data_IF_681329345359
#
_entry.id   IF_681329345359
#
_cell.length_a   1.000
_cell.length_b   1.000
_cell.length_c   1.000
_cell.angle_alpha   90.00
_cell.angle_beta   90.00
_cell.angle_gamma   90.00
#
_symmetry.space_group_name_H-M   'P 1'
#
loop_
_entity.id
_entity.type
_entity.pdbx_description
1 polymer ?
#
# COMPACT_ATOMS: atom_id res chain seq x y z
N UNK A 1 -3.32 -13.26 4.96
CA UNK A 1 -4.09 -13.05 5.78
C UNK A 1 -3.94 -14.26 6.95
N UNK A 2 -4.03 -13.98 8.04
CA UNK A 2 -4.46 -14.67 9.44
C UNK A 2 -5.54 -14.59 10.02
N UNK A 3 -6.06 -15.71 10.36
CA UNK A 3 -7.55 -15.53 11.30
C UNK A 3 -6.92 -15.63 12.71
N UNK A 4 -7.18 -14.53 13.15
CA UNK A 4 -6.43 -14.61 15.07
C UNK A 4 -7.15 -15.86 15.93
N UNK A 5 -8.24 -16.10 15.60
CA UNK A 5 -9.43 -16.73 16.51
C UNK A 5 -8.91 -17.98 16.11
N UNK A 6 -8.32 -18.90 14.79
CA UNK A 6 -8.02 -19.81 15.04
C UNK A 6 -6.56 -20.53 14.39
N UNK A 7 -5.73 -19.13 14.54
CA UNK A 7 -4.42 -18.97 14.45
C UNK A 7 -3.70 -19.61 13.37
N UNK A 8 -4.77 -19.34 12.20
CA UNK A 8 -4.39 -20.18 10.71
C UNK A 8 -4.39 -19.08 9.94
N UNK A 9 -3.20 -19.43 8.55
CA UNK A 9 -3.43 -18.65 7.47
C UNK A 9 -4.48 -18.99 6.56
N UNK A 10 -5.14 -17.93 6.20
CA UNK A 10 -6.46 -18.18 5.88
C UNK A 10 -6.37 -18.01 3.91
N UNK A 11 -5.61 -16.76 3.63
CA UNK A 11 -5.29 -16.24 2.28
C UNK A 11 -3.93 -15.85 1.89
N UNK A 12 -3.19 -16.42 0.78
CA UNK A 12 -1.81 -15.47 0.24
C UNK A 12 -1.79 -15.21 -0.96
N UNK A 13 -1.36 -14.23 -0.95
CA UNK A 13 -1.60 -12.79 -2.38
C UNK A 13 0.51 -13.08 -2.63
N UNK A 14 0.25 -13.91 -4.37
CA UNK A 14 1.72 -13.48 -4.81
C UNK A 14 1.45 -13.13 -6.54
N UNK A 15 1.93 -12.20 -6.65
CA UNK A 15 2.26 -12.35 -8.23
C UNK A 15 3.40 -12.54 -8.60
N UNK A 16 3.39 -13.77 -9.68
CA UNK A 16 4.79 -13.87 -10.34
C UNK A 16 5.38 -13.65 -11.16
N UNK A 17 4.25 -12.08 -11.70
CA UNK A 17 5.13 -11.26 -12.92
C UNK A 17 5.68 -10.04 -12.62
N UNK A 18 6.33 -9.98 -11.12
CA UNK A 18 6.88 -9.17 -10.53
C UNK A 18 8.48 -9.19 -11.06
N UNK A 19 9.07 -7.58 -12.10
CA UNK A 19 10.45 -7.43 -11.97
C UNK A 19 10.99 -6.75 -10.63
N UNK A 20 10.95 -6.10 -10.18
CA UNK A 20 11.18 -5.75 -8.15
C UNK A 20 10.18 -5.56 -7.53
N UNK A 21 10.25 -6.04 -6.32
CA UNK A 21 9.51 -5.86 -5.00
C UNK A 21 9.67 -4.63 -4.51
N UNK A 22 8.83 -3.44 -3.74
CA UNK A 22 9.30 -2.31 -3.33
C UNK A 22 9.28 -2.78 -2.05
N UNK A 23 11.04 -1.73 -1.41
CA UNK A 23 11.83 -2.48 -0.04
C UNK A 23 10.86 -1.89 0.96
N UNK A 24 9.52 -0.52 0.54
CA UNK A 24 9.00 -0.59 1.56
C UNK A 24 7.73 -0.53 1.34
N UNK A 25 6.59 -1.16 1.74
CA UNK A 25 4.90 -1.14 1.31
C UNK A 25 4.21 -1.17 2.19
N UNK A 26 2.88 -0.41 2.01
CA UNK A 26 1.99 -0.98 2.76
C UNK A 26 0.78 -1.68 2.19
N UNK A 27 0.30 -2.43 3.65
CA UNK A 27 -0.69 -3.46 3.25
C UNK A 27 -1.88 -2.50 3.66
N UNK A 28 -3.17 -2.24 2.63
CA UNK A 28 -4.16 -1.59 2.95
C UNK A 28 -5.75 -2.44 2.27
N UNK A 29 -6.74 -2.33 2.97
CA UNK A 29 -7.85 -2.96 2.31
C UNK A 29 -8.53 -1.94 2.23
N UNK A 30 -9.87 -2.04 1.56
CA UNK A 30 -11.19 -0.88 1.48
C UNK A 30 -11.60 -1.39 2.99
N UNK A 31 -13.03 -0.36 3.19
CA UNK A 31 -13.67 -0.55 4.35
C UNK A 31 -14.80 -1.69 4.39
N UNK A 32 -14.74 -2.37 3.29
CA UNK A 32 -15.78 -3.46 3.16
C UNK A 32 -14.90 -4.63 3.11
N UNK A 33 -13.56 -4.65 3.49
CA UNK A 33 -12.36 -6.10 3.08
C UNK A 33 -12.81 -6.92 1.97
N UNK A 34 -13.24 -5.96 1.00
CA UNK A 34 -13.18 -7.14 -0.50
C UNK A 34 -12.18 -6.84 -1.20
N UNK A 35 -11.13 -5.71 -1.12
CA UNK A 35 -10.09 -5.06 -1.82
C UNK A 35 -9.24 -5.07 -1.31
N UNK A 36 -7.57 -5.66 -1.84
CA UNK A 36 -6.70 -5.48 -1.07
C UNK A 36 -5.42 -4.86 -2.18
N UNK A 37 -4.61 -3.79 -1.69
CA UNK A 37 -3.54 -3.05 -2.26
C UNK A 37 -2.18 -3.86 -1.54
N UNK A 38 -1.41 -4.38 -2.02
CA UNK A 38 -0.72 -5.20 -1.72
C UNK A 38 0.60 -4.97 -2.46
N UNK A 39 1.82 -4.03 -2.42
CA UNK A 39 2.80 -4.41 -3.65
C UNK A 39 2.70 -3.26 -4.89
N UNK A 40 1.47 -2.37 -4.59
CA UNK A 40 0.99 -2.20 -5.84
C UNK A 40 0.22 -2.91 -6.85
N UNK A 41 0.03 -4.18 -6.04
CA UNK A 41 -1.53 -4.94 -7.22
C UNK A 41 -2.16 -4.89 -6.27
N UNK A 42 -3.53 -4.62 -6.88
CA UNK A 42 -4.93 -4.64 -6.41
C UNK A 42 -5.47 -6.23 -6.60
N UNK A 43 -5.59 -6.87 -5.31
CA UNK A 43 -6.19 -7.88 -5.66
C UNK A 43 -7.83 -8.20 -4.94
N UNK A 44 -8.65 -8.85 -5.39
CA UNK A 44 -9.89 -9.40 -4.38
C UNK A 44 -9.54 -10.31 -4.13
N UNK A 45 -9.90 -10.00 -2.57
CA UNK A 45 -10.15 -10.65 -1.12
C UNK A 45 -10.70 -11.94 -1.34
N UNK A 46 -11.80 -11.93 -2.07
CA UNK A 46 -12.23 -12.99 -2.06
C UNK A 46 -12.25 -14.38 -2.83
N UNK A 47 -11.91 -13.85 -4.04
CA UNK A 47 -11.02 -14.84 -4.82
C UNK A 47 -9.74 -15.03 -5.05
N UNK A 48 -8.62 -13.95 -4.15
CA UNK A 48 -7.10 -13.96 -4.32
C UNK A 48 -6.54 -13.64 -5.90
N UNK A 49 -7.39 -12.93 -6.43
CA UNK A 49 -7.31 -12.99 -8.09
C UNK A 49 -6.95 -11.78 -8.19
N UNK A 50 -5.62 -11.47 -8.81
CA UNK A 50 -4.97 -10.16 -9.23
C UNK A 50 -6.18 -9.56 -10.15
N UNK A 51 -6.68 -7.93 -10.01
CA UNK A 51 -7.67 -7.24 -10.59
C UNK A 51 -6.63 -6.75 -11.21
N UNK A 52 -5.29 -5.52 -10.59
CA UNK A 52 -5.13 -4.92 -11.38
C UNK A 52 -3.40 -4.66 -10.88
N UNK A 53 -2.41 -4.59 -11.92
CA UNK A 53 -0.92 -3.64 -11.01
C UNK A 53 -0.86 -2.64 -12.14
N UNK A 54 -0.71 -1.60 -10.38
CA UNK A 54 -0.26 -0.50 -10.71
C UNK A 54 1.26 -0.14 -10.96
N UNK A 55 1.33 0.66 -11.71
CA UNK A 55 2.99 1.02 -12.36
C UNK A 55 4.03 1.21 -11.48
N UNK A 56 4.93 1.27 -10.45
CA UNK A 56 5.84 1.40 -9.94
C UNK A 56 7.19 2.05 -10.26
N UNK A 57 7.14 2.96 -9.45
CA UNK A 57 8.13 4.15 -10.07
C UNK A 57 9.45 4.33 -8.86
N UNK A 58 8.65 4.19 -7.94
CA UNK A 58 9.28 4.44 -6.31
C UNK A 58 9.73 3.21 -5.68
N UNK A 59 10.68 2.82 -4.95
CA UNK A 59 11.18 2.08 -4.14
C UNK A 59 10.77 1.80 -3.06
N UNK A 60 9.45 3.07 -2.48
CA UNK A 60 8.42 3.18 -1.23
C UNK A 60 7.42 3.25 -2.06
N UNK A 61 6.60 2.29 -1.45
CA UNK A 61 5.00 2.08 -1.82
C UNK A 61 3.99 2.10 -1.00
N UNK A 62 3.23 3.47 -0.64
CA UNK A 62 2.14 3.24 0.32
C UNK A 62 0.44 3.84 -0.49
N UNK A 63 -0.37 3.20 -0.37
CA UNK A 63 -1.59 3.25 -0.79
C UNK A 63 -2.60 3.34 0.10
N UNK A 64 -3.47 4.27 -0.29
CA UNK A 64 -4.83 5.00 0.50
C UNK A 64 -5.94 4.67 -0.46
N UNK A 65 -7.34 4.07 0.21
CA UNK A 65 -8.31 4.10 -0.16
C UNK A 65 -9.19 5.16 0.11
N UNK A 66 -9.56 5.79 -0.68
CA UNK A 66 -10.49 7.21 -0.40
C UNK A 66 -12.05 6.69 -0.51
N UNK A 67 -12.52 6.51 0.22
CA UNK A 67 -13.76 5.63 0.75
C UNK A 67 -15.21 6.17 0.31
N UNK A 68 -14.90 7.65 0.10
CA UNK A 68 -16.16 8.17 -0.97
C UNK A 68 -16.31 7.97 -2.28
N UNK A 69 -14.81 8.25 -3.22
CA UNK A 69 -14.81 8.40 -4.48
C UNK A 69 -14.63 7.22 -5.45
N UNK A 70 -14.36 6.33 -4.84
CA UNK A 70 -13.44 5.14 -5.96
C UNK A 70 -12.35 5.55 -6.03
N UNK A 71 -11.82 5.95 -5.74
CA UNK A 71 -9.98 6.47 -6.15
C UNK A 71 -9.32 6.00 -4.98
N UNK A 72 -8.17 5.77 -5.55
CA UNK A 72 -6.72 5.35 -4.64
C UNK A 72 -5.76 6.24 -5.41
N UNK A 73 -4.71 6.74 -4.21
CA UNK A 73 -3.82 7.40 -4.05
C UNK A 73 -2.79 6.65 -3.61
N UNK A 74 -1.81 6.15 -4.32
CA UNK A 74 -0.46 5.74 -4.73
C UNK A 74 0.98 6.41 -4.77
N UNK A 75 0.92 6.44 -3.56
CA UNK A 75 2.30 7.83 -3.47
C UNK A 75 1.48 9.29 -3.85
N UNK A 76 2.14 9.38 -4.70
CA UNK A 76 1.90 11.05 -5.60
C UNK A 76 0.40 10.77 -6.59
N UNK A 77 0.34 9.52 -6.93
CA UNK A 77 -0.55 9.19 -7.87
C UNK A 77 -2.21 8.70 -7.40
N UNK A 78 -3.08 9.41 -7.98
CA UNK A 78 -4.08 9.57 -7.79
C UNK A 78 -5.05 8.67 -9.16
N UNK A 79 -5.86 7.48 -8.78
CA UNK A 79 -6.46 6.57 -9.48
C UNK A 79 -7.65 6.33 -9.67
N UNK A 80 -8.57 5.92 -10.36
CA UNK A 80 -10.06 5.77 -10.64
C UNK A 80 -10.04 4.11 -10.45
N UNK A 81 -10.36 3.67 -9.78
CA UNK A 81 -10.32 2.15 -8.99
C UNK A 81 -11.88 1.22 -9.60
N UNK A 82 -12.38 2.24 -11.09
CA UNK A 82 -13.41 1.80 -11.54
C UNK A 82 -12.88 1.42 -13.27
N UNK A 83 -12.14 2.42 -13.74
CA UNK A 83 -11.12 2.39 -15.05
C UNK A 83 -9.80 2.30 -14.91
N UNK A 84 -9.09 1.79 -13.51
CA UNK A 84 -7.89 1.74 -13.40
C UNK A 84 -7.10 3.03 -14.40
N UNK A 85 -7.49 4.00 -14.29
CA UNK A 85 -7.09 4.84 -15.25
C UNK A 85 -6.03 6.39 -14.26
N UNK A 86 -5.13 6.69 -14.23
CA UNK A 86 -4.19 7.65 -13.76
C UNK A 86 -5.11 8.81 -14.11
N UNK A 87 -5.61 9.49 -12.89
CA UNK A 87 -6.82 10.80 -12.72
C UNK A 87 -5.54 12.26 -12.64
N UNK A 88 -4.37 12.01 -11.53
CA UNK A 88 -3.61 12.78 -11.54
C UNK A 88 -2.54 12.65 -10.83
N UNK A 89 -1.65 13.75 -11.03
CA UNK A 89 -0.43 13.33 -10.09
C UNK A 89 0.31 14.88 -9.61
N UNK A 90 0.03 14.44 -7.98
CA UNK A 90 0.15 15.81 -7.06
C UNK A 90 1.48 15.81 -6.86
N UNK A 91 2.35 16.34 -7.34
CA UNK A 91 3.41 16.76 -7.19
C UNK A 91 4.08 17.45 -5.56
N UNK A 92 2.98 18.12 -4.92
CA UNK A 92 3.21 18.43 -3.23
C UNK A 92 3.38 16.54 -2.18
N UNK A 93 2.82 15.83 -2.90
CA UNK A 93 3.11 14.27 -2.15
C UNK A 93 3.80 13.33 -2.53
N UNK A 94 5.01 14.14 -3.71
CA UNK A 94 6.07 13.44 -4.15
C UNK A 94 6.60 13.64 -2.78
N UNK A 95 7.20 12.27 -1.99
CA UNK A 95 8.56 12.37 -0.73
C UNK A 95 8.01 12.42 0.55
N UNK A 96 6.08 12.75 0.66
CA UNK A 96 5.63 12.73 1.28
C UNK A 96 5.17 11.42 1.92
N UNK A 97 5.10 11.07 3.55
CA UNK A 97 4.56 9.88 4.19
C UNK A 97 2.99 10.57 4.39
N UNK A 98 2.11 9.65 3.66
CA UNK A 98 0.40 10.42 3.29
C UNK A 98 -0.07 9.55 4.50
N UNK A 99 -0.74 9.63 5.60
CA UNK A 99 -1.78 9.06 6.67
C UNK A 99 -2.82 9.40 6.06
N UNK A 100 -3.77 8.04 6.80
CA UNK A 100 -5.26 8.66 6.98
C UNK A 100 -6.24 8.51 7.81
N UNK A 101 -6.71 9.65 8.43
CA UNK A 101 -7.35 9.43 9.82
C UNK A 101 -8.97 8.47 9.41
N UNK A 102 -9.01 7.86 10.23
CA UNK A 102 -10.82 7.23 10.77
C UNK A 102 -11.72 8.26 9.19
N UNK A 103 -11.89 9.11 9.80
CA UNK A 103 -12.93 10.22 8.94
C UNK A 103 -12.30 10.45 7.37
N UNK A 104 -11.70 10.04 7.06
CA UNK A 104 -10.91 10.26 5.35
C UNK A 104 -10.07 11.51 5.07
N UNK A 105 -10.33 12.06 6.58
CA UNK A 105 -8.97 12.89 6.55
C UNK A 105 -7.51 12.75 6.44
N UNK A 106 -6.63 13.67 5.16
CA UNK A 106 -5.72 13.33 4.83
C UNK A 106 -4.48 14.03 5.60
N UNK A 107 -3.80 13.36 6.60
CA UNK A 107 -2.93 13.58 7.15
C UNK A 107 -1.55 13.40 6.21
N UNK A 108 -0.69 14.97 6.27
CA UNK A 108 0.76 14.82 5.43
C UNK A 108 1.45 15.23 6.59
N UNK A 109 2.07 13.69 6.29
CA UNK A 109 3.41 13.70 6.98
C UNK A 109 4.54 14.04 6.47
N UNK A 110 5.86 15.48 6.61
CA UNK A 110 6.87 15.51 5.63
C UNK A 110 7.76 14.63 6.28
N UNK A 111 7.91 13.84 5.47
CA UNK A 111 9.12 12.14 5.59
C UNK A 111 10.76 13.24 5.21
N UNK A 112 11.72 13.28 6.51
CA UNK A 112 13.13 13.90 5.91
C UNK A 112 13.71 12.61 5.90
N UNK A 113 13.72 11.81 4.29
CA UNK A 113 14.52 11.17 3.47
C UNK A 113 16.28 11.70 3.88
N UNK A 114 16.41 10.94 5.35
CA UNK A 114 17.67 10.54 5.68
C UNK A 114 17.08 9.16 7.06
N UNK A 115 17.67 8.41 6.35
CA UNK A 115 17.92 7.05 7.46
C UNK A 115 16.44 6.57 7.75
N UNK A 116 15.81 5.80 6.91
CA UNK A 116 15.49 4.52 6.91
C UNK A 116 16.31 3.32 6.87
N UNK A 117 17.06 3.35 7.35
CA UNK A 117 17.99 1.70 7.61
C UNK A 117 16.91 1.44 8.07
N UNK A 118 16.24 0.05 8.14
CA UNK A 118 16.23 -0.89 9.07
C UNK A 118 17.98 -1.30 9.77
N UNK A 119 17.68 -1.03 11.20
CA UNK A 119 19.08 -1.69 11.85
C UNK A 119 18.63 -3.12 12.03
N UNK A 120 19.78 -3.31 10.97
CA UNK A 120 20.09 -5.58 11.03
C UNK A 120 19.60 -5.75 12.44
N UNK A 121 19.17 -6.71 12.71
CA UNK A 121 18.47 -7.48 14.08
C UNK A 121 19.87 -7.57 14.92
N UNK A 122 20.84 -7.24 14.36
CA UNK A 122 22.17 -7.72 15.26
C UNK A 122 22.78 -6.76 16.52
N UNK A 123 21.69 -5.24 16.58
CA UNK A 123 22.55 -4.29 17.42
C UNK A 123 21.71 -4.11 18.70
N UNK A 124 20.90 -5.12 18.85
CA UNK A 124 20.59 -4.97 20.68
C UNK A 124 21.18 -6.75 21.01
N UNK A 125 22.23 -6.50 21.64
CA UNK A 125 22.81 -7.16 22.26
C UNK A 125 23.48 -6.40 22.94
N UNK A 126 23.40 -5.56 24.46
CA UNK A 126 23.90 -5.03 25.19
C UNK A 126 24.52 -6.39 26.18
N UNK A 127 25.61 -6.63 26.47
CA UNK A 127 25.86 -7.33 27.76
C UNK A 127 26.05 -6.38 28.92
#
# INVERSE_FOLDING_TARGET
MFDIETSRVIKKFTNTCMNSLPRINSVVTDLSDNILLFNGDLYCIRSQKLIHNFLKFDPHLFGHFMHFDQKILINNQLWDLRTFSLLDVIDQFKDVIIKKTFNDDILLGIERRDNFQIPSLEEHVYT
#
